data_IF_429223537532
#
_entry.id   IF_429223537532
#
_cell.length_a   1.000
_cell.length_b   1.000
_cell.length_c   1.000
_cell.angle_alpha   90.00
_cell.angle_beta   90.00
_cell.angle_gamma   90.00
#
_symmetry.space_group_name_H-M   'P 1'
#
loop_
_entity.id
_entity.type
_entity.pdbx_description
1 polymer ?
#
# COMPACT_ATOMS: atom_id res chain seq x y z
N UNK A 1 25.53 -31.49 -3.13
CA UNK A 1 26.18 -29.78 -3.19
C UNK A 1 27.52 -30.34 -3.64
N UNK A 2 27.73 -29.64 -4.76
CA UNK A 2 29.26 -29.66 -4.52
C UNK A 2 30.12 -28.67 -3.78
N UNK A 3 30.77 -28.87 -3.52
CA UNK A 3 31.56 -27.90 -2.45
C UNK A 3 31.95 -25.91 -3.01
N UNK A 4 31.88 -26.33 -4.74
CA UNK A 4 32.46 -25.11 -5.03
C UNK A 4 30.26 -24.04 -4.83
N UNK A 5 29.59 -24.52 -4.49
CA UNK A 5 28.35 -23.90 -4.12
C UNK A 5 28.20 -23.82 -2.87
N UNK A 6 29.45 -23.22 -2.12
CA UNK A 6 29.58 -22.56 -0.22
C UNK A 6 29.99 -21.35 -0.63
N UNK A 7 30.26 -20.62 -1.78
CA UNK A 7 31.00 -19.53 -2.33
C UNK A 7 30.47 -18.75 -1.59
N UNK A 8 29.37 -18.46 -1.91
CA UNK A 8 28.34 -17.14 -1.20
C UNK A 8 27.67 -17.75 0.41
N UNK A 9 28.29 -18.96 0.76
CA UNK A 9 27.98 -18.78 2.58
C UNK A 9 29.11 -19.34 3.40
N UNK A 10 29.97 -17.56 3.37
CA UNK A 10 31.32 -17.76 4.04
C UNK A 10 31.32 -18.12 5.16
N UNK A 11 30.74 -18.09 6.21
CA UNK A 11 30.70 -18.69 7.58
C UNK A 11 30.34 -20.12 7.58
N UNK A 12 28.99 -20.74 6.46
CA UNK A 12 29.18 -22.44 6.45
C UNK A 12 30.32 -22.74 5.98
N UNK A 13 30.67 -22.50 4.66
CA UNK A 13 32.39 -22.86 4.50
C UNK A 13 33.15 -23.22 5.91
N UNK A 14 33.68 -22.08 6.28
CA UNK A 14 34.43 -21.62 7.36
C UNK A 14 33.99 -22.97 8.32
N UNK A 15 33.08 -23.23 8.87
CA UNK A 15 32.56 -24.09 9.61
C UNK A 15 32.83 -25.76 9.33
N UNK A 16 32.61 -26.22 8.28
CA UNK A 16 32.64 -26.98 7.49
C UNK A 16 34.39 -27.46 7.76
N UNK A 17 35.49 -26.35 7.00
CA UNK A 17 36.74 -26.06 7.11
C UNK A 17 37.81 -26.33 8.60
N UNK A 18 36.81 -25.82 9.45
CA UNK A 18 37.24 -26.01 10.76
C UNK A 18 36.70 -27.58 11.63
N UNK A 19 35.79 -27.96 11.53
CA UNK A 19 35.19 -28.77 11.75
C UNK A 19 35.07 -30.13 10.95
N UNK A 20 35.46 -29.85 10.20
CA UNK A 20 35.39 -31.01 8.96
C UNK A 20 34.20 -32.34 9.08
N UNK A 21 32.93 -31.40 9.25
CA UNK A 21 31.76 -32.33 9.49
C UNK A 21 31.16 -31.92 8.57
N UNK A 22 30.64 -33.05 7.44
CA UNK A 22 29.99 -33.67 6.29
C UNK A 22 28.86 -32.89 6.73
N UNK A 23 28.28 -31.39 5.99
CA UNK A 23 27.10 -30.79 5.78
C UNK A 23 25.90 -31.75 5.06
N UNK A 24 25.03 -32.03 5.21
CA UNK A 24 23.24 -32.78 4.69
C UNK A 24 23.13 -31.78 3.74
N UNK A 25 23.48 -31.81 2.43
CA UNK A 25 23.44 -31.17 1.67
C UNK A 25 22.09 -31.05 0.58
N UNK A 26 21.39 -31.77 1.47
CA UNK A 26 20.07 -32.52 0.28
C UNK A 26 19.18 -31.62 1.51
N UNK A 27 19.12 -32.21 2.80
CA UNK A 27 18.02 -31.38 3.28
C UNK A 27 18.08 -30.22 2.93
N UNK A 28 19.57 -29.04 3.26
CA UNK A 28 19.77 -27.93 2.87
C UNK A 28 18.96 -27.30 1.48
N UNK A 29 19.37 -28.32 0.47
CA UNK A 29 18.33 -27.91 -0.57
C UNK A 29 16.89 -27.87 -0.84
N UNK A 30 16.77 -28.91 -0.22
CA UNK A 30 15.07 -28.83 -0.10
C UNK A 30 14.68 -27.75 1.04
N UNK A 31 15.48 -27.44 1.92
CA UNK A 31 14.86 -25.92 2.73
C UNK A 31 14.98 -25.04 2.17
N UNK A 32 15.93 -24.51 1.01
CA UNK A 32 16.46 -23.90 0.51
C UNK A 32 15.18 -23.34 -0.95
N UNK A 33 14.74 -24.82 -1.53
CA UNK A 33 13.83 -24.63 -2.29
C UNK A 33 12.39 -24.46 -1.59
N UNK A 34 12.01 -25.15 -0.59
CA UNK A 34 10.72 -24.59 0.20
C UNK A 34 10.68 -23.10 0.91
N UNK A 35 11.74 -22.55 0.84
CA UNK A 35 12.31 -20.96 1.33
C UNK A 35 11.82 -20.02 -0.03
N UNK A 36 12.10 -20.63 -1.02
CA UNK A 36 12.36 -19.81 -2.44
C UNK A 36 10.66 -19.87 -2.66
N UNK A 37 10.82 -21.22 -2.62
CA UNK A 37 9.26 -21.21 -3.45
C UNK A 37 7.69 -20.71 -2.24
N UNK A 38 8.07 -20.59 -1.12
CA UNK A 38 7.15 -20.29 0.10
C UNK A 38 7.47 -18.70 0.41
N UNK A 39 8.55 -18.19 -0.11
CA UNK A 39 8.66 -16.64 -0.61
C UNK A 39 7.99 -15.98 -2.19
N UNK A 40 8.04 -17.02 -2.81
CA UNK A 40 7.50 -16.41 -4.20
C UNK A 40 6.15 -16.56 -4.43
N UNK A 41 6.24 -17.63 -3.28
CA UNK A 41 4.14 -17.65 -3.40
C UNK A 41 3.64 -16.32 -2.86
N UNK A 42 4.03 -16.11 -1.49
CA UNK A 42 3.28 -14.92 -0.89
C UNK A 42 4.06 -13.82 -1.78
N UNK A 43 5.11 -13.92 -2.59
CA UNK A 43 5.10 -12.66 -2.98
C UNK A 43 4.37 -12.31 -4.03
N UNK A 44 3.80 -13.46 -4.35
CA UNK A 44 2.79 -13.58 -5.79
C UNK A 44 1.41 -12.77 -4.96
N UNK A 45 1.16 -13.59 -3.80
CA UNK A 45 -0.33 -12.97 -2.76
C UNK A 45 -0.11 -11.35 -2.93
N UNK A 46 1.45 -10.94 -2.06
CA UNK A 46 1.16 -9.37 -1.93
C UNK A 46 1.17 -8.63 -3.00
N UNK A 47 1.67 -8.97 -4.46
CA UNK A 47 1.27 -8.41 -5.56
C UNK A 47 -0.29 -8.10 -5.78
N UNK A 48 -1.23 -8.95 -5.15
CA UNK A 48 -2.52 -8.68 -5.28
C UNK A 48 -3.22 -7.67 -4.50
N UNK A 49 -2.54 -7.57 -3.36
CA UNK A 49 -2.77 -6.57 -2.56
C UNK A 49 -2.29 -5.17 -2.63
N UNK A 50 -2.09 -4.72 -4.66
CA UNK A 50 -1.81 -3.37 -4.85
C UNK A 50 -2.53 -2.42 -4.50
N UNK A 51 -4.39 -2.20 -4.67
CA UNK A 51 -4.85 -1.60 -4.10
C UNK A 51 -5.34 -1.27 -2.80
N UNK A 52 -4.95 -2.19 -1.53
CA UNK A 52 -4.78 -1.76 -0.67
C UNK A 52 -3.42 -1.26 -0.13
N UNK A 53 -2.59 -1.19 -1.18
CA UNK A 53 -1.27 -0.48 -0.87
C UNK A 53 -1.77 0.92 -1.62
N UNK A 54 -2.03 0.61 -2.41
CA UNK A 54 -2.57 2.56 -2.91
C UNK A 54 -3.65 3.24 -1.89
N UNK A 55 -4.29 2.85 -1.27
CA UNK A 55 -5.21 3.41 -0.43
C UNK A 55 -4.50 4.10 0.73
N UNK A 56 -3.31 2.99 0.72
CA UNK A 56 -2.53 3.57 2.32
C UNK A 56 -2.17 4.87 2.11
N UNK A 57 -1.47 5.29 0.74
CA UNK A 57 -0.83 6.23 -0.01
C UNK A 57 -1.72 7.45 -0.34
N UNK A 58 -2.90 7.08 -0.81
CA UNK A 58 -3.70 7.89 -0.93
C UNK A 58 -5.17 7.42 -1.50
N UNK A 59 -5.76 7.85 0.03
CA UNK A 59 -7.01 7.26 0.23
C UNK A 59 -8.04 7.70 -0.28
N UNK A 60 -8.00 8.78 -1.06
CA UNK A 60 -9.47 9.39 -1.45
C UNK A 60 -9.34 9.09 -3.07
N UNK A 61 -7.95 8.65 -3.77
CA UNK A 61 -8.53 8.30 -5.00
C UNK A 61 -8.52 7.16 -5.48
N UNK A 62 -8.23 6.32 -4.43
CA UNK A 62 -8.23 4.76 -4.44
C UNK A 62 -9.71 4.38 -4.58
N UNK A 63 -9.65 2.97 -5.54
CA UNK A 63 -10.88 2.43 -5.94
C UNK A 63 -11.02 1.45 -4.26
N UNK A 64 -11.99 2.07 -3.64
CA UNK A 64 -12.19 1.65 -2.39
C UNK A 64 -13.22 -0.55 -2.33
N UNK A 65 -13.36 -0.37 -3.76
CA UNK A 65 -14.29 -1.70 -3.94
C UNK A 65 -13.05 -3.03 -4.11
N UNK A 66 -12.03 -2.25 -4.45
CA UNK A 66 -11.22 -3.37 -4.77
C UNK A 66 -9.60 -3.99 -3.78
N UNK A 67 -10.23 -3.05 -2.43
CA UNK A 67 -9.23 -3.29 -1.34
C UNK A 67 -9.52 -4.72 -0.93
N UNK A 68 -8.36 -5.41 -0.75
CA UNK A 68 -8.39 -6.77 0.15
C UNK A 68 -7.61 -6.39 1.90
N UNK A 69 -8.52 -6.60 2.23
CA UNK A 69 -8.31 -6.59 4.07
C UNK A 69 -8.21 -8.23 4.70
N UNK A 70 -8.36 -9.24 4.06
CA UNK A 70 -8.47 -10.60 4.66
C UNK A 70 -6.78 -10.41 5.53
N UNK A 71 -5.85 -10.07 4.78
CA UNK A 71 -4.56 -10.63 5.31
C UNK A 71 -4.31 -9.83 6.56
N UNK A 72 -5.23 -9.14 6.68
CA UNK A 72 -4.44 -7.78 7.84
C UNK A 72 -5.47 -8.56 9.03
N UNK A 73 -6.35 -8.64 8.71
CA UNK A 73 -7.30 -9.36 10.04
C UNK A 73 -7.92 -7.81 10.43
N UNK A 74 -8.61 -7.23 9.68
CA UNK A 74 -9.51 -5.82 9.83
C UNK A 74 -10.81 -5.93 9.92
N UNK A 75 -11.44 -5.98 10.83
CA UNK A 75 -13.04 -6.12 10.52
C UNK A 75 -13.71 -5.26 9.01
N UNK A 76 -14.37 -6.06 7.97
CA UNK A 76 -15.19 -5.44 6.91
C UNK A 76 -16.15 -4.27 7.70
N UNK A 77 -16.90 -4.72 8.19
CA UNK A 77 -18.01 -4.05 8.82
C UNK A 77 -17.64 -2.54 9.55
N UNK A 78 -16.63 -2.36 10.33
CA UNK A 78 -16.11 -1.39 10.83
C UNK A 78 -15.34 -0.33 9.83
N UNK A 79 -14.49 -1.09 8.85
CA UNK A 79 -13.70 -0.34 7.98
C UNK A 79 -14.56 0.27 6.49
N UNK A 80 -15.78 -0.66 6.38
CA UNK A 80 -16.83 0.34 5.22
C UNK A 80 -17.58 1.05 5.94
N UNK A 81 -17.88 1.74 7.28
CA UNK A 81 -18.37 2.79 7.92
C UNK A 81 -17.36 3.60 7.95
N UNK A 82 -15.91 3.41 7.94
CA UNK A 82 -14.91 4.71 7.89
C UNK A 82 -14.72 4.96 6.42
N UNK A 83 -14.78 4.49 5.65
CA UNK A 83 -14.69 4.45 4.36
C UNK A 83 -15.96 4.89 3.56
N UNK A 84 -17.43 5.32 4.07
CA UNK A 84 -18.51 5.82 3.92
C UNK A 84 -18.41 7.29 4.29
N UNK A 85 -18.09 7.26 6.03
CA UNK A 85 -17.13 9.18 6.25
C UNK A 85 -16.57 9.30 5.90
N UNK A 86 -15.23 9.10 5.28
CA UNK A 86 -13.89 9.58 4.42
C UNK A 86 -14.71 9.91 3.16
N UNK A 87 -15.56 9.38 2.07
CA UNK A 87 -16.07 9.46 1.26
C UNK A 87 -16.88 10.83 1.47
N UNK A 88 -17.70 11.34 2.43
CA UNK A 88 -18.48 12.07 2.86
C UNK A 88 -18.11 12.92 2.91
N UNK A 89 -16.87 13.13 3.43
CA UNK A 89 -15.56 14.41 3.80
C UNK A 89 -15.11 15.18 3.00
N UNK A 90 -14.68 14.03 1.55
CA UNK A 90 -14.42 14.70 0.50
C UNK A 90 -15.53 15.28 -0.45
N UNK A 91 -16.74 14.51 -0.45
CA UNK A 91 -17.86 15.45 -1.15
C UNK A 91 -18.27 16.90 -0.59
N UNK A 92 -18.03 16.89 0.27
CA UNK A 92 -18.26 18.19 1.52
C UNK A 92 -17.36 19.21 1.50
N UNK A 93 -15.88 18.67 1.34
CA UNK A 93 -14.95 19.36 0.92
C UNK A 93 -15.20 19.96 -0.47
N UNK A 94 -15.62 19.90 -1.32
CA UNK A 94 -15.70 20.08 -2.85
C UNK A 94 -17.19 21.20 -2.73
N UNK A 95 -17.80 20.39 -2.22
CA UNK A 95 -19.60 21.54 -1.77
C UNK A 95 -18.96 22.89 -1.46
N UNK A 96 -18.41 22.94 -0.22
CA UNK A 96 -18.05 23.82 0.40
C UNK A 96 -16.78 24.71 -0.27
N UNK A 97 -16.18 24.18 -0.85
CA UNK A 97 -15.07 25.09 -2.27
C UNK A 97 -15.42 25.47 -3.05
N UNK A 98 -16.62 24.88 -3.63
CA UNK A 98 -17.52 25.68 -4.80
C UNK A 98 -18.21 26.80 -4.10
N UNK A 99 -19.19 26.51 -2.98
CA UNK A 99 -20.22 27.56 -2.40
C UNK A 99 -19.30 28.86 -2.01
N UNK A 100 -17.84 28.51 -1.51
CA UNK A 100 -17.02 29.74 -1.26
C UNK A 100 -16.34 30.02 -3.03
N UNK A 101 -16.69 29.65 -4.02
CA UNK A 101 -15.82 30.46 -5.40
C UNK A 101 -17.41 31.10 -5.72
N UNK A 102 -18.71 30.50 -5.33
CA UNK A 102 -20.02 31.67 -5.76
C UNK A 102 -19.74 32.89 -4.95
N UNK A 103 -19.54 32.40 -3.77
CA UNK A 103 -19.73 33.53 -2.69
C UNK A 103 -18.88 34.90 -3.06
N UNK A 104 -17.27 34.54 -3.31
CA UNK A 104 -16.57 35.31 -3.66
C UNK A 104 -16.89 36.38 -5.24
N UNK A 105 -17.53 35.39 -5.83
CA UNK A 105 -18.24 35.37 -7.07
C UNK A 105 -19.13 36.95 -7.12
N UNK A 106 -20.23 36.41 -6.51
CA UNK A 106 -21.40 37.67 -6.02
C UNK A 106 -21.07 38.48 -5.09
N UNK A 107 -20.18 38.63 -4.12
CA UNK A 107 -19.50 40.15 -3.87
C UNK A 107 -18.35 40.78 -4.55
N UNK A 108 -17.80 39.86 -5.71
CA UNK A 108 -17.25 40.88 -7.16
C UNK A 108 -18.25 41.46 -7.79
N UNK A 109 -19.75 40.74 -8.05
CA UNK A 109 -20.28 41.76 -9.18
C UNK A 109 -21.32 42.76 -8.43
N UNK A 110 -21.20 42.74 -6.87
CA UNK A 110 -22.13 43.34 -6.20
C UNK A 110 -21.24 45.04 -6.00
N UNK A 111 -19.99 44.21 -5.78
CA UNK A 111 -19.24 45.24 -5.58
C UNK A 111 -18.55 46.55 -7.37
N UNK A 112 -18.81 45.50 -8.38
CA UNK A 112 -18.63 46.68 -9.97
C UNK A 112 -20.53 47.13 -10.13
N UNK A 113 -21.28 47.00 -9.37
CA UNK A 113 -22.45 47.02 -10.03
C UNK A 113 -23.02 48.52 -8.92
N UNK A 114 -22.32 48.49 -7.38
CA UNK A 114 -22.54 49.62 -7.15
C UNK A 114 -21.51 50.97 -7.16
N UNK A 115 -20.45 50.64 -8.10
CA UNK A 115 -19.88 51.42 -8.61
C UNK A 115 -20.66 52.15 -9.59
N UNK A 116 -20.86 51.56 -10.61
CA UNK A 116 -21.88 52.26 -11.82
C UNK A 116 -23.24 52.69 -11.31
N UNK A 117 -23.43 52.81 -10.06
CA UNK A 117 -24.87 53.70 -9.99
C UNK A 117 -24.54 54.93 -9.50
N UNK A 118 -23.20 54.95 -9.33
CA UNK A 118 -22.54 55.97 -8.14
C UNK A 118 -22.18 57.29 -9.31
N UNK A 119 -22.16 57.02 -10.40
CA UNK A 119 -21.69 57.81 -11.57
C UNK A 119 -22.88 59.00 -12.37
#
# INVERSE_FOLDING_TARGET
MESGKLLHFKNLKQYCDETKVAIDTNYFSIALKNMKDGFAERFEQFKTNKSTLAFIVNPLNTNTNEINIEPFGIDDGSLQMQLLDLKTQDLWNGKFTELKSKLEELEIEKSCTSRSTSE
#
